data_IF_016096117123
#
_entry.id   IF_016096117123
#
_cell.length_a   1.000
_cell.length_b   1.000
_cell.length_c   1.000
_cell.angle_alpha   90.00
_cell.angle_beta   90.00
_cell.angle_gamma   90.00
#
_symmetry.space_group_name_H-M   'P 1'
#
loop_
_entity.id
_entity.type
_entity.pdbx_description
1 polymer ?
#
# COMPACT_ATOMS: atom_id res chain seq x y z
N UNK A 1 -0.15 -0.63 16.47
CA UNK A 1 -0.15 0.78 15.43
C UNK A 1 -0.90 1.13 14.17
N UNK A 2 -1.52 2.09 14.58
CA UNK A 2 -2.72 2.16 13.12
C UNK A 2 -2.24 2.82 12.08
N UNK A 3 -3.41 3.15 11.04
CA UNK A 3 -3.04 3.61 9.38
C UNK A 3 -2.40 5.28 10.21
N UNK A 4 -2.88 6.09 10.93
CA UNK A 4 -2.61 7.18 11.63
C UNK A 4 -1.07 7.62 11.66
N UNK A 5 -0.51 6.30 12.46
CA UNK A 5 1.01 6.21 12.95
C UNK A 5 1.70 5.86 11.55
N UNK A 6 1.30 4.91 10.68
CA UNK A 6 2.06 4.81 9.64
C UNK A 6 2.05 6.13 8.98
N UNK A 7 1.13 6.63 8.77
CA UNK A 7 0.89 7.97 7.59
C UNK A 7 1.85 9.10 8.14
N UNK A 8 1.95 9.40 9.88
CA UNK A 8 3.00 10.20 10.41
C UNK A 8 4.23 9.79 10.43
N UNK A 9 4.95 8.32 10.99
CA UNK A 9 6.01 7.98 10.90
C UNK A 9 6.72 7.71 9.70
N UNK A 10 5.55 7.02 8.45
CA UNK A 10 6.86 6.97 6.99
C UNK A 10 6.36 8.24 6.22
N UNK A 11 5.67 9.26 6.93
CA UNK A 11 5.65 10.47 5.96
C UNK A 11 4.51 9.85 4.63
N UNK A 12 3.98 9.19 4.26
CA UNK A 12 3.06 8.47 3.43
C UNK A 12 1.68 8.39 3.25
N UNK A 13 0.91 8.89 2.41
CA UNK A 13 -0.37 9.31 2.20
C UNK A 13 -1.30 8.08 2.30
N UNK A 14 -0.87 7.11 2.90
CA UNK A 14 -1.99 5.71 3.07
C UNK A 14 -3.25 5.94 4.02
N UNK A 15 -4.20 5.71 3.27
CA UNK A 15 -5.26 5.68 3.62
C UNK A 15 -6.36 4.26 3.08
N UNK A 16 -7.21 4.03 4.71
CA UNK A 16 -8.10 3.05 4.13
C UNK A 16 -8.96 3.40 2.77
N UNK A 17 -8.84 2.42 1.72
CA UNK A 17 -9.77 2.09 0.68
C UNK A 17 -8.20 3.10 -0.41
N UNK A 18 -7.42 3.15 -0.38
CA UNK A 18 -6.43 3.97 -1.06
C UNK A 18 -5.84 2.83 -1.74
N UNK A 19 -5.84 3.50 -3.44
CA UNK A 19 -5.64 2.31 -4.32
C UNK A 19 -3.77 2.52 -4.15
N UNK A 20 -3.07 1.71 -4.87
CA UNK A 20 -1.82 1.40 -4.68
C UNK A 20 -1.58 0.49 -6.24
N UNK A 21 -0.04 0.89 -6.67
CA UNK A 21 0.46 0.00 -7.28
C UNK A 21 2.07 -0.33 -6.88
N UNK A 22 2.01 -1.46 -6.62
CA UNK A 22 3.21 -2.43 -6.00
C UNK A 22 4.00 -2.86 -6.80
N UNK A 23 5.33 -1.93 -7.07
CA UNK A 23 6.48 -2.68 -8.10
C UNK A 23 7.49 -3.28 -8.05
N UNK A 24 7.26 -4.38 -6.57
CA UNK A 24 8.02 -5.00 -6.17
C UNK A 24 8.72 -6.61 -6.58
N UNK A 25 7.78 -6.80 -7.81
CA UNK A 25 7.90 -8.18 -7.93
C UNK A 25 9.41 -8.60 -8.35
N UNK A 26 9.77 -9.69 -7.31
CA UNK A 26 10.88 -10.28 -7.38
C UNK A 26 11.98 -11.06 -8.65
N UNK A 27 10.90 -11.34 -9.24
CA UNK A 27 11.60 -11.65 -10.53
C UNK A 27 11.29 -11.10 -11.89
N UNK A 28 9.98 -9.99 -11.71
CA UNK A 28 9.68 -9.61 -12.74
C UNK A 28 9.06 -8.17 -12.48
N UNK A 29 9.83 -6.94 -12.96
CA UNK A 29 9.84 -5.77 -12.42
C UNK A 29 8.64 -4.94 -13.73
N UNK A 30 8.33 -6.02 -14.45
CA UNK A 30 7.25 -5.32 -15.66
C UNK A 30 6.15 -5.83 -15.31
N UNK A 31 5.35 -6.53 -14.41
CA UNK A 31 4.37 -6.81 -14.25
C UNK A 31 4.09 -6.18 -12.68
N UNK A 32 3.75 -4.83 -12.30
CA UNK A 32 3.34 -4.42 -11.10
C UNK A 32 2.22 -4.59 -11.04
N UNK A 33 1.95 -4.35 -9.71
CA UNK A 33 0.26 -5.46 -8.98
C UNK A 33 -0.35 -3.99 -8.38
N UNK A 34 -1.38 -3.56 -8.99
CA UNK A 34 -2.51 -3.16 -8.38
C UNK A 34 -2.72 -3.33 -6.85
N UNK A 35 -3.50 -2.70 -6.27
CA UNK A 35 -4.10 -3.11 -4.89
C UNK A 35 -5.10 -2.24 -3.95
N UNK A 36 -5.77 -2.56 -2.86
CA UNK A 36 -6.10 -1.41 -2.14
C UNK A 36 -5.91 -1.74 -0.74
N UNK A 37 -5.04 -0.79 -0.05
CA UNK A 37 -5.02 -0.89 1.59
C UNK A 37 -6.20 -0.58 2.18
N UNK A 38 -6.00 -1.84 3.17
CA UNK A 38 -7.90 -2.51 3.86
C UNK A 38 -7.64 -2.37 5.26
N UNK A 39 -6.12 -1.85 5.94
CA UNK A 39 -5.89 -2.13 7.11
C UNK A 39 -4.55 -1.64 7.17
N UNK A 40 -4.08 -0.92 8.67
CA UNK A 40 -2.53 -1.16 8.85
C UNK A 40 -2.16 -1.70 10.22
N UNK A 41 -1.28 -2.90 10.53
CA UNK A 41 -1.07 -3.15 12.15
C UNK A 41 0.48 -3.34 12.10
N UNK A 42 1.28 -3.11 13.17
CA UNK A 42 2.36 -3.63 13.36
C UNK A 42 3.55 -2.53 12.64
N UNK A 43 3.05 -1.39 11.98
CA UNK A 43 3.90 -0.78 11.27
C UNK A 43 3.46 -0.55 9.67
N UNK A 44 2.65 -2.04 9.13
CA UNK A 44 2.41 -2.74 7.82
C UNK A 44 1.41 -1.81 7.23
N UNK A 45 1.59 -1.89 6.05
CA UNK A 45 0.02 -1.79 5.32
C UNK A 45 -0.72 -3.29 5.14
N UNK A 46 -1.77 -3.31 5.53
CA UNK A 46 -2.24 -4.88 4.96
C UNK A 46 -3.38 -4.56 3.09
N UNK A 47 -2.40 -4.80 2.43
CA UNK A 47 -2.75 -4.62 0.80
C UNK A 47 -3.71 -5.99 0.89
N UNK A 48 -4.91 -5.66 -0.31
CA UNK A 48 -5.41 -6.67 -0.95
C UNK A 48 -5.19 -6.39 -2.68
N UNK A 49 -3.81 -6.93 -3.23
CA UNK A 49 -3.63 -6.97 -4.57
C UNK A 49 -4.77 -7.72 -5.43
N UNK A 50 -5.01 -6.76 -6.19
CA UNK A 50 -6.41 -7.24 -7.40
C UNK A 50 -6.25 -8.88 -7.91
N UNK A 51 -7.59 -9.30 -7.85
CA UNK A 51 -7.49 -10.90 -7.73
C UNK A 51 -6.79 -11.88 -7.07
N UNK A 52 -6.59 -11.42 -5.93
CA UNK A 52 -6.20 -12.06 -4.49
C UNK A 52 -7.29 -11.77 -3.81
N UNK A 53 -7.79 -13.05 -3.23
CA UNK A 53 -8.71 -13.03 -2.23
C UNK A 53 -8.47 -12.45 -0.35
N UNK A 54 -7.41 -12.32 -0.11
CA UNK A 54 -6.48 -12.47 1.06
C UNK A 54 -5.58 -11.22 1.17
N UNK A 55 -5.60 -10.62 1.88
CA UNK A 55 -4.56 -9.63 1.86
C UNK A 55 -2.85 -9.54 2.69
N UNK A 56 -2.13 -9.31 1.91
CA UNK A 56 -0.61 -9.12 2.48
C UNK A 56 -0.04 -7.88 2.81
N UNK A 57 0.81 -8.06 3.94
CA UNK A 57 2.01 -7.13 4.68
C UNK A 57 2.44 -6.54 4.02
N UNK A 58 2.65 -4.91 3.68
CA UNK A 58 3.86 -4.73 3.03
C UNK A 58 4.07 -3.11 3.77
N UNK A 59 5.80 -2.80 3.98
CA UNK A 59 6.27 -1.88 4.13
C UNK A 59 5.81 -1.01 3.21
N UNK A 60 5.55 0.37 4.19
CA UNK A 60 4.94 1.43 3.58
C UNK A 60 5.79 2.50 2.70
N UNK A 61 6.62 1.92 2.44
CA UNK A 61 7.58 2.90 1.37
C UNK A 61 8.53 2.24 0.79
N UNK A 62 8.31 0.84 0.73
CA UNK A 62 9.19 0.07 -0.28
C UNK A 62 8.27 -0.53 -1.40
N UNK A 63 8.74 -0.04 -2.39
CA UNK A 63 7.92 -0.39 -3.56
C UNK A 63 6.22 -0.65 -3.86
N UNK A 64 6.06 0.39 -3.04
CA UNK A 64 4.29 0.96 -3.36
C UNK A 64 4.70 2.73 -3.82
N UNK A 65 4.06 2.53 -5.03
CA UNK A 65 3.60 4.05 -5.14
C UNK A 65 1.73 4.02 -5.16
N UNK A 66 1.45 5.20 -4.12
CA UNK A 66 0.26 5.91 -3.74
C UNK A 66 -0.62 6.61 -5.02
N UNK A 67 -1.70 5.61 -5.12
CA UNK A 67 -2.09 6.47 -6.27
C UNK A 67 -3.32 7.45 -6.37
N UNK A 68 -3.76 7.12 -5.24
CA UNK A 68 -4.86 8.11 -4.62
C UNK A 68 -4.57 9.16 -3.80
N UNK A 69 -3.04 9.66 -4.19
CA UNK A 69 -2.10 10.67 -2.89
C UNK A 69 -2.92 12.30 -3.78
N UNK A 70 -3.32 12.40 -5.05
CA UNK A 70 -4.07 13.43 -5.77
C UNK A 70 -4.73 13.55 -6.01
N UNK A 71 -6.11 13.27 -5.40
CA UNK A 71 -7.12 13.68 -5.35
C UNK A 71 -7.69 15.21 -4.62
N UNK A 72 -6.41 15.51 -3.97
CA UNK A 72 -6.90 16.53 -3.12
C UNK A 72 -5.92 17.69 -3.80
N UNK A 73 -6.74 18.25 -4.63
CA UNK A 73 -6.24 19.48 -5.60
C UNK A 73 -7.33 20.34 -4.85
#
# INVERSE_FOLDING_TARGET
>A
MSMAWVRKYYSVPAKRGGRIEYTGGWNDKSKSRFGTIRSASSGRLRIQLDGEKHVTYFHPTWEIRYLDAEALA
#
